data_IF_755127933458
#
_entry.id   IF_755127933458
#
_cell.length_a   1.000
_cell.length_b   1.000
_cell.length_c   1.000
_cell.angle_alpha   90.00
_cell.angle_beta   90.00
_cell.angle_gamma   90.00
#
_symmetry.space_group_name_H-M   'P 1'
#
loop_
_entity.id
_entity.type
_entity.pdbx_description
1 polymer ?
#
# COMPACT_ATOMS: atom_id res chain seq x y z
N UNK A 1 15.01 13.20 -4.23
CA UNK A 1 14.23 13.32 -5.62
C UNK A 1 13.11 14.78 -4.80
N UNK A 2 12.89 16.04 -5.64
CA UNK A 2 11.73 16.68 -4.86
C UNK A 2 10.34 16.07 -4.77
N UNK A 3 9.27 16.48 -4.04
CA UNK A 3 8.07 16.21 -4.12
C UNK A 3 7.36 16.27 -5.10
N UNK A 4 7.40 17.38 -5.91
CA UNK A 4 6.58 17.85 -7.33
C UNK A 4 7.40 16.61 -8.40
N UNK A 5 8.59 16.60 -8.22
CA UNK A 5 9.04 15.70 -9.28
C UNK A 5 8.48 14.18 -9.14
N UNK A 6 8.61 13.60 -8.19
CA UNK A 6 8.23 12.39 -7.68
C UNK A 6 6.41 12.01 -8.08
N UNK A 7 5.42 13.01 -7.79
CA UNK A 7 4.21 13.01 -7.94
C UNK A 7 4.66 13.40 -9.84
N UNK A 8 4.70 14.40 -10.42
CA UNK A 8 5.00 13.86 -12.01
C UNK A 8 5.32 13.10 -12.71
N UNK A 9 6.34 12.42 -12.27
CA UNK A 9 7.13 11.07 -12.63
C UNK A 9 5.93 9.85 -12.42
N UNK A 10 5.00 9.54 -11.09
CA UNK A 10 4.06 8.66 -11.26
C UNK A 10 2.97 8.91 -11.53
N UNK A 11 2.49 9.92 -11.65
CA UNK A 11 1.64 10.56 -12.94
C UNK A 11 1.58 10.04 -14.00
N UNK A 12 2.61 9.96 -14.75
CA UNK A 12 2.87 9.75 -15.88
C UNK A 12 3.16 8.54 -16.09
N UNK A 13 3.32 7.36 -15.23
CA UNK A 13 3.23 6.14 -15.02
C UNK A 13 1.88 5.52 -14.82
N UNK A 14 1.21 5.80 -14.09
CA UNK A 14 -0.39 5.83 -13.96
C UNK A 14 -1.41 6.05 -15.30
N UNK A 15 -1.23 7.12 -16.13
CA UNK A 15 -1.84 7.84 -17.28
C UNK A 15 -1.50 5.97 -18.02
N UNK A 16 -0.31 5.78 -18.23
CA UNK A 16 0.05 4.18 -19.18
C UNK A 16 -0.83 2.91 -18.63
N UNK A 17 -1.25 3.06 -17.64
CA UNK A 17 -2.35 2.36 -16.92
C UNK A 17 -3.96 2.56 -16.57
N UNK A 18 -4.51 2.33 -17.74
CA UNK A 18 -6.34 2.68 -18.31
C UNK A 18 -6.85 2.43 -16.97
N UNK A 19 -6.78 1.20 -16.24
CA UNK A 19 -7.22 0.68 -15.29
C UNK A 19 -7.26 1.62 -14.05
N UNK A 20 -6.06 2.60 -14.03
CA UNK A 20 -5.92 3.23 -12.72
C UNK A 20 -6.82 4.12 -12.89
N UNK A 21 -7.75 4.36 -11.62
CA UNK A 21 -8.66 5.52 -11.73
C UNK A 21 -8.12 6.41 -10.43
N UNK A 22 -7.85 6.35 -9.73
CA UNK A 22 -7.17 7.28 -8.23
C UNK A 22 -5.71 6.42 -7.40
N UNK A 23 -4.92 7.31 -7.38
CA UNK A 23 -3.78 6.74 -6.49
C UNK A 23 -3.50 7.72 -5.88
N UNK A 24 -3.06 7.02 -4.27
CA UNK A 24 -2.83 8.45 -3.01
C UNK A 24 -1.05 8.06 -2.61
N UNK A 25 -0.18 8.55 -2.45
CA UNK A 25 0.83 8.64 -1.22
C UNK A 25 0.52 8.21 -0.23
N UNK A 26 0.55 7.02 0.77
CA UNK A 26 0.43 7.71 2.43
C UNK A 26 1.42 7.18 2.94
N UNK A 27 1.13 6.61 4.17
CA UNK A 27 2.22 6.23 5.33
C UNK A 27 2.90 6.99 5.78
N UNK A 28 4.65 6.39 6.17
CA UNK A 28 5.31 7.47 7.16
C UNK A 28 5.68 8.20 6.25
N UNK A 29 6.03 7.86 4.86
CA UNK A 29 6.31 8.87 4.00
C UNK A 29 5.63 10.16 3.89
N UNK A 30 4.66 10.37 4.36
CA UNK A 30 3.83 11.54 4.75
C UNK A 30 3.85 12.53 5.93
N UNK A 31 4.08 11.12 6.95
CA UNK A 31 3.78 12.28 8.18
C UNK A 31 5.50 13.09 8.86
N UNK A 32 6.13 12.80 7.87
CA UNK A 32 7.30 13.47 8.53
C UNK A 32 8.66 13.07 9.34
N UNK A 33 8.18 11.74 9.47
CA UNK A 33 8.99 11.50 10.31
C UNK A 33 10.31 10.09 9.26
N UNK A 34 10.90 10.25 8.44
CA UNK A 34 11.23 9.36 7.49
C UNK A 34 13.23 9.91 7.69
N UNK A 35 13.82 9.06 8.38
CA UNK A 35 15.18 8.65 7.74
C UNK A 35 15.34 7.97 6.12
N UNK A 36 16.27 8.16 5.85
CA UNK A 36 16.69 7.45 4.32
C UNK A 36 16.40 6.00 3.69
N UNK A 37 15.23 5.56 4.50
CA UNK A 37 14.88 4.13 4.14
C UNK A 37 13.62 3.90 4.08
N UNK A 38 12.41 4.99 3.77
CA UNK A 38 10.93 4.60 4.03
C UNK A 38 10.36 3.90 3.22
N UNK A 39 9.80 3.13 3.63
CA UNK A 39 8.95 2.42 2.29
C UNK A 39 7.74 2.93 1.74
N UNK A 40 7.42 3.42 0.46
CA UNK A 40 6.58 4.35 -0.18
C UNK A 40 5.33 3.48 -0.56
N UNK A 41 4.47 3.89 0.32
CA UNK A 41 2.89 2.90 0.26
C UNK A 41 1.84 4.14 -0.62
N UNK A 42 1.21 3.18 -1.80
CA UNK A 42 0.69 3.68 -2.59
C UNK A 42 -0.65 2.70 -3.24
N UNK A 43 -1.24 3.89 -2.14
CA UNK A 43 -3.00 3.49 -2.88
C UNK A 43 -3.65 3.50 -3.74
N UNK A 44 -4.20 2.61 -4.71
CA UNK A 44 -4.80 2.67 -6.16
C UNK A 44 -5.86 2.63 -5.43
N UNK A 45 -6.61 3.11 -6.47
CA UNK A 45 -8.46 2.73 -6.88
C UNK A 45 -7.88 2.11 -8.13
N UNK A 46 -8.75 1.12 -8.35
CA UNK A 46 -8.85 0.52 -9.92
C UNK A 46 -10.15 0.62 -10.68
N UNK A 47 -10.38 -0.20 -11.71
CA UNK A 47 -11.65 -0.13 -12.49
C UNK A 47 -12.20 -1.90 -12.22
N UNK A 48 -13.26 -1.82 -11.80
CA UNK A 48 -14.09 -3.21 -11.10
C UNK A 48 -13.52 -4.56 -12.28
N UNK A 49 -13.69 -4.14 -12.92
CA UNK A 49 -13.48 -5.19 -14.35
C UNK A 49 -11.92 -6.04 -14.47
N UNK A 50 -11.36 -5.02 -13.79
CA UNK A 50 -9.58 -5.15 -14.17
C UNK A 50 -9.46 -6.01 -13.03
N UNK A 51 -8.11 -7.56 -13.62
CA UNK A 51 -7.25 -8.45 -12.46
C UNK A 51 -6.41 -7.61 -11.95
N UNK A 52 -7.34 -7.24 -10.93
CA UNK A 52 -6.50 -6.42 -9.18
C UNK A 52 -5.73 -7.40 -8.60
N UNK A 53 -4.83 -8.73 -8.37
CA UNK A 53 -3.45 -9.23 -8.35
C UNK A 53 -2.83 -8.78 -9.62
N UNK A 54 -2.83 -9.10 -10.88
CA UNK A 54 -1.90 -8.94 -11.66
C UNK A 54 -1.90 -7.63 -11.99
N UNK A 55 -2.96 -6.28 -11.65
CA UNK A 55 -2.06 -5.29 -11.95
C UNK A 55 -1.36 -4.64 -10.88
N UNK A 56 -1.91 -4.93 -9.66
CA UNK A 56 -1.22 -4.59 -8.14
C UNK A 56 0.68 -5.30 -8.50
N UNK A 57 0.62 -6.31 -9.02
CA UNK A 57 2.16 -6.62 -8.76
C UNK A 57 2.89 -5.85 -10.14
N UNK A 58 2.07 -5.56 -11.45
CA UNK A 58 2.57 -4.85 -12.35
C UNK A 58 2.79 -3.34 -11.56
N UNK A 59 1.66 -2.77 -11.02
CA UNK A 59 2.30 -1.25 -10.52
C UNK A 59 3.55 -1.40 -9.29
N UNK A 60 3.54 -2.39 -8.85
CA UNK A 60 4.72 -2.39 -7.85
C UNK A 60 6.00 -2.59 -8.74
N UNK A 61 6.26 -3.12 -9.24
CA UNK A 61 6.96 -3.13 -10.58
C UNK A 61 7.97 -2.10 -11.12
N UNK A 62 6.57 -1.67 -11.99
CA UNK A 62 6.80 -0.64 -12.53
C UNK A 62 7.09 0.95 -11.75
N UNK A 63 6.59 0.87 -10.36
CA UNK A 63 7.00 2.03 -9.43
C UNK A 63 8.25 1.49 -8.70
N UNK A 64 8.80 0.83 -8.36
CA UNK A 64 9.99 0.12 -8.34
C UNK A 64 11.05 0.38 -9.02
N UNK A 65 10.83 0.56 -10.20
CA UNK A 65 11.51 0.83 -11.24
C UNK A 65 12.04 2.32 -11.62
N UNK A 66 11.09 2.78 -11.18
CA UNK A 66 9.97 4.71 -11.43
C UNK A 66 11.17 5.26 -10.38
N UNK A 67 10.97 4.98 -9.27
CA UNK A 67 11.83 5.43 -7.94
C UNK A 67 13.02 4.69 -7.17
N UNK A 68 13.54 3.87 -8.49
CA UNK A 68 14.88 3.29 -8.62
C UNK A 68 14.89 2.56 -6.41
N UNK A 69 13.96 1.90 -6.40
CA UNK A 69 13.43 1.19 -5.10
C UNK A 69 12.99 0.58 -4.66
N UNK A 70 13.39 -0.96 -3.99
CA UNK A 70 12.15 -1.88 -4.16
C UNK A 70 11.62 -1.89 -2.81
N UNK A 71 11.23 -0.72 -1.89
CA UNK A 71 11.02 -0.31 -1.01
C UNK A 71 9.42 0.12 -1.68
N UNK A 72 8.78 -0.12 -2.07
CA UNK A 72 7.30 0.33 -2.76
C UNK A 72 6.00 -0.52 -2.09
N UNK A 73 4.98 -0.50 -1.25
CA UNK A 73 4.03 -1.07 -1.44
C UNK A 73 2.55 -0.94 -1.68
N UNK A 74 2.23 -1.93 -2.76
CA UNK A 74 0.73 -1.26 -3.53
C UNK A 74 -0.73 -1.84 -2.83
N UNK A 75 -1.21 -0.83 -2.41
CA UNK A 75 -2.45 -0.76 -1.76
C UNK A 75 -3.44 -0.81 -2.66
N UNK A 76 -4.47 -2.22 -2.83
CA UNK A 76 -5.97 -1.83 -3.73
C UNK A 76 -6.61 -1.36 -3.03
N UNK A 77 -7.50 0.00 -3.18
CA UNK A 77 -8.28 0.79 -2.45
C UNK A 77 -9.58 -0.40 -2.51
N UNK A 78 -10.35 -0.69 -3.88
CA UNK A 78 -11.03 -1.88 -4.27
C UNK A 78 -11.60 -2.88 -2.94
N UNK A 79 -10.64 -3.57 -2.16
CA UNK A 79 -10.58 -4.37 -1.20
C UNK A 79 -10.28 -4.16 -0.07
N UNK A 80 -9.26 -2.64 0.02
CA UNK A 80 -8.82 -1.87 1.18
C UNK A 80 -10.15 -2.16 2.80
N UNK A 81 -9.20 -2.60 4.10
CA UNK A 81 -10.02 -1.98 5.44
C UNK A 81 -10.84 -0.34 5.21
N UNK A 82 -11.35 0.10 6.18
CA UNK A 82 -12.38 1.38 6.01
C UNK A 82 -11.23 1.67 6.55
N UNK A 83 -10.37 1.59 7.55
CA UNK A 83 -9.55 2.45 8.17
C UNK A 83 -8.02 2.79 7.44
N UNK A 84 -7.88 1.92 6.63
CA UNK A 84 -6.91 1.79 5.50
C UNK A 84 -6.91 2.88 4.37
N UNK A 85 -8.21 2.74 3.85
CA UNK A 85 -8.84 3.27 2.70
C UNK A 85 -8.90 4.91 3.70
N UNK A 86 -9.76 4.71 4.77
CA UNK A 86 -9.49 6.26 5.39
C UNK A 86 -8.40 7.47 5.46
N UNK A 87 -7.39 6.55 6.37
CA UNK A 87 -6.05 6.52 6.28
C UNK A 87 -5.47 7.22 4.73
N UNK A 88 -5.55 6.81 3.88
CA UNK A 88 -5.41 6.77 2.33
C UNK A 88 -5.60 8.24 1.82
N UNK A 89 -6.71 8.73 2.20
CA UNK A 89 -7.78 9.51 1.36
C UNK A 89 -7.26 11.03 2.35
N UNK A 90 -7.52 10.65 3.68
CA UNK A 90 -7.72 11.58 5.05
C UNK A 90 -5.69 12.25 5.06
N UNK A 91 -4.81 11.40 5.04
CA UNK A 91 -3.53 11.57 5.01
C UNK A 91 -2.93 11.57 4.20
N UNK A 92 -2.81 11.00 2.78
CA UNK A 92 -2.19 10.52 1.63
C UNK A 92 -2.24 12.11 1.19
N UNK A 93 -1.25 12.02 0.04
CA UNK A 93 -1.01 13.35 -1.01
C UNK A 93 -1.66 12.09 -2.38
N UNK A 94 -2.80 13.20 -3.19
CA UNK A 94 -3.04 12.75 -4.43
C UNK A 94 -1.68 12.65 -5.37
N UNK A 95 -1.22 11.51 -5.53
CA UNK A 95 -0.16 11.33 -6.83
C UNK A 95 -1.15 11.36 -8.21
N UNK A 96 -2.21 10.82 -8.20
CA UNK A 96 -2.98 10.68 -9.67
C UNK A 96 -4.52 10.73 -9.08
N UNK A 97 -5.08 11.06 -10.43
CA UNK A 97 -6.70 11.39 -10.50
C UNK A 97 -7.09 11.11 -11.97
N UNK A 98 -7.80 10.10 -12.14
CA UNK A 98 -8.23 10.12 -13.72
C UNK A 98 -9.27 11.27 -13.98
N UNK A 99 -10.28 11.53 -13.19
CA UNK A 99 -10.84 12.14 -13.15
C UNK A 99 -11.79 12.72 -11.60
N UNK A 100 -12.06 13.90 -11.68
CA UNK A 100 -12.31 14.52 -9.96
C UNK A 100 -13.64 13.84 -9.30
N UNK A 101 -14.64 13.75 -10.08
CA UNK A 101 -15.32 12.67 -9.96
C UNK A 101 -15.76 11.57 -9.11
N UNK A 102 -14.69 10.84 -9.91
CA UNK A 102 -14.38 9.69 -9.45
C UNK A 102 -13.65 9.46 -8.09
N UNK A 103 -13.04 10.95 -7.69
CA UNK A 103 -12.05 11.33 -6.74
C UNK A 103 -12.83 11.37 -5.62
N UNK A 104 -14.26 12.32 -5.67
CA UNK A 104 -14.79 12.57 -4.83
C UNK A 104 -16.38 11.84 -4.10
N UNK A 105 -16.29 10.84 -5.51
CA UNK A 105 -17.27 9.72 -5.07
C UNK A 105 -16.44 9.08 -4.17
N UNK A 106 -15.48 8.24 -4.80
CA UNK A 106 -14.53 7.67 -3.36
C UNK A 106 -14.71 7.68 -2.01
N UNK A 107 -13.75 9.35 -2.42
CA UNK A 107 -13.58 10.04 -0.62
C UNK A 107 -14.60 9.89 -0.19
N UNK A 108 -16.32 10.27 -0.62
CA UNK A 108 -17.67 10.67 -0.31
C UNK A 108 -18.18 8.73 0.75
N UNK A 109 -17.63 8.16 -0.08
CA UNK A 109 -18.17 6.95 0.06
C UNK A 109 -17.00 6.34 1.40
N UNK A 110 -15.90 6.28 1.03
CA UNK A 110 -15.10 5.89 2.58
C UNK A 110 -15.48 6.97 3.39
N UNK A 111 -15.28 7.76 3.85
CA UNK A 111 -15.96 8.97 4.97
C UNK A 111 -17.23 7.81 5.41
N UNK A 112 -18.43 8.09 4.44
CA UNK A 112 -19.81 7.86 5.47
C UNK A 112 -19.43 6.44 5.64
N UNK A 113 -18.78 5.08 4.95
CA UNK A 113 -18.28 3.96 5.38
C UNK A 113 -17.69 4.21 6.93
N UNK A 114 -16.62 4.98 7.34
CA UNK A 114 -15.99 5.17 8.53
C UNK A 114 -16.64 5.75 9.42
N UNK A 115 -17.47 6.62 9.29
CA UNK A 115 -18.73 7.16 9.74
C UNK A 115 -19.47 6.07 10.95
N UNK A 116 -19.72 5.14 9.90
CA UNK A 116 -20.92 4.00 10.44
C UNK A 116 -19.64 3.17 11.14
N UNK A 117 -18.78 2.88 10.94
CA UNK A 117 -17.58 2.23 11.36
C UNK A 117 -16.71 2.93 12.89
N UNK A 118 -16.98 3.90 13.01
CA UNK A 118 -16.62 4.62 14.51
C UNK A 118 -17.35 3.96 15.32
N UNK A 119 -18.16 4.11 16.04
CA UNK A 119 -18.38 3.21 16.94
C UNK A 119 -18.11 1.28 17.24
N UNK A 120 -18.15 0.54 16.08
CA UNK A 120 -17.17 -0.17 16.48
C UNK A 120 -15.74 0.22 16.72
N UNK A 121 -15.16 0.57 16.35
CA UNK A 121 -13.80 1.14 16.50
C UNK A 121 -13.44 1.75 18.29
N UNK A 122 -14.06 2.09 18.53
CA UNK A 122 -14.75 2.55 19.81
C UNK A 122 -14.66 1.89 21.10
N UNK A 123 -15.78 0.92 20.40
CA UNK A 123 -16.11 -0.19 21.31
C UNK A 123 -14.84 -0.75 21.75
N UNK A 124 -14.14 -1.43 20.37
CA UNK A 124 -12.57 -2.15 20.96
C UNK A 124 -11.73 -1.36 21.63
N UNK A 125 -11.56 -0.03 21.25
CA UNK A 125 -10.65 0.78 22.11
C UNK A 125 -10.48 0.62 23.40
N UNK A 126 -12.00 0.60 23.82
CA UNK A 126 -12.51 0.89 25.24
C UNK A 126 -12.39 -0.99 25.42
N UNK A 127 -12.65 -1.65 25.01
CA UNK A 127 -12.14 -2.86 25.64
C UNK A 127 -10.62 -3.41 25.33
N UNK A 128 -9.61 -3.12 24.49
CA UNK A 128 -8.34 -3.00 24.43
C UNK A 128 -7.83 -2.21 26.17
N UNK A 129 -8.57 -0.74 26.59
CA UNK A 129 -8.25 -0.11 27.29
C UNK A 129 -8.44 -0.93 28.61
N UNK A 130 -9.76 -1.72 29.10
CA UNK A 130 -10.28 -2.21 30.15
C UNK A 130 -9.37 -3.75 30.01
N UNK A 131 -8.94 -4.24 29.47
CA UNK A 131 -8.22 -5.35 29.41
C UNK A 131 -7.13 -5.31 29.41
N UNK A 132 -6.21 -5.61 30.96
CA UNK A 132 -5.04 -5.56 31.17
C UNK A 132 -4.25 -6.22 30.77
N UNK A 133 -4.10 -7.10 29.78
CA UNK A 133 -3.35 -7.66 29.17
C UNK A 133 -3.31 -7.63 26.98
N UNK A 134 -3.35 -6.39 26.85
CA UNK A 134 -3.00 -5.76 25.83
C UNK A 134 -1.57 -6.14 24.95
N UNK A 135 -0.35 -5.70 26.39
CA UNK A 135 0.80 -5.68 25.83
C UNK A 135 1.11 -7.57 25.18
N UNK A 136 0.22 -7.99 25.91
CA UNK A 136 0.88 -10.03 25.76
C UNK A 136 0.44 -10.05 23.95
N UNK A 137 -0.65 -9.27 23.93
CA UNK A 137 -1.15 -10.02 22.40
C UNK A 137 -0.75 -9.06 21.15
N UNK A 138 -0.26 -7.67 21.29
CA UNK A 138 0.42 -6.90 20.60
C UNK A 138 1.79 -7.60 20.47
N UNK A 139 2.37 -7.95 21.64
CA UNK A 139 3.88 -8.76 21.21
C UNK A 139 3.48 -10.22 20.29
N UNK A 140 2.73 -10.42 20.50
CA UNK A 140 2.04 -12.14 19.83
C UNK A 140 1.78 -11.64 18.54
N UNK A 141 1.11 -10.23 17.99
CA UNK A 141 1.23 -10.29 16.73
C UNK A 141 2.28 -9.43 16.00
N UNK A 142 2.87 -8.83 16.83
CA UNK A 142 4.31 -8.97 15.86
C UNK A 142 5.03 -10.07 16.41
N UNK A 143 5.48 -11.33 17.20
CA UNK A 143 5.75 -12.31 16.69
C UNK A 143 5.83 -13.02 15.52
N UNK A 144 4.20 -13.06 15.23
CA UNK A 144 3.21 -13.63 14.21
C UNK A 144 3.75 -12.82 12.45
N UNK A 145 3.59 -11.36 12.77
CA UNK A 145 4.20 -10.72 11.77
C UNK A 145 5.53 -10.97 11.12
N UNK A 146 6.53 -10.81 12.55
CA UNK A 146 7.60 -11.13 12.19
C UNK A 146 7.93 -12.62 11.12
N UNK A 147 6.90 -13.97 11.82
CA UNK A 147 7.34 -15.18 11.18
C UNK A 147 7.21 -15.13 10.02
N UNK A 148 5.77 -14.45 9.85
CA UNK A 148 5.49 -14.33 8.18
C UNK A 148 6.61 -14.06 7.46
N UNK A 149 6.99 -12.61 7.92
CA UNK A 149 7.98 -11.76 7.31
C UNK A 149 9.30 -12.78 6.91
N UNK A 150 10.11 -13.25 8.01
CA UNK A 150 11.08 -14.17 7.75
C UNK A 150 10.52 -15.26 6.61
N UNK A 151 9.81 -15.72 6.74
CA UNK A 151 9.28 -16.77 5.49
C UNK A 151 8.68 -16.43 4.27
N UNK A 152 8.26 -15.07 4.22
CA UNK A 152 8.20 -14.42 2.59
C UNK A 152 9.85 -13.96 2.61
N UNK A 153 10.60 -13.55 3.49
CA UNK A 153 11.90 -13.29 3.35
C UNK A 153 13.32 -14.47 2.68
N UNK A 154 12.64 -15.46 3.29
CA UNK A 154 13.60 -16.56 3.23
C UNK A 154 13.09 -17.09 1.25
N UNK A 155 11.54 -16.92 1.34
CA UNK A 155 11.20 -17.13 -0.56
C UNK A 155 11.78 -16.20 -1.14
N UNK A 156 12.07 -14.93 -1.17
CA UNK A 156 12.72 -14.16 -1.17
C UNK A 156 13.82 -14.20 -1.82
N UNK A 157 14.81 -15.07 -0.91
CA UNK A 157 16.39 -15.34 -1.05
C UNK A 157 16.21 -16.50 -1.92
N UNK A 158 15.54 -17.26 -1.78
CA UNK A 158 15.85 -18.57 -2.79
C UNK A 158 15.32 -18.35 -3.63
N UNK A 159 14.32 -17.41 -3.95
CA UNK A 159 13.97 -17.09 -5.71
C UNK A 159 15.44 -16.47 -6.36
N UNK A 160 16.63 -16.00 -5.70
CA UNK A 160 17.81 -15.23 -6.54
C UNK A 160 18.44 -16.26 -6.65
N UNK A 161 18.84 -17.72 -6.27
CA UNK A 161 19.43 -18.42 -6.46
C UNK A 161 19.39 -19.66 -7.56
N UNK A 162 18.98 -19.30 -8.72
CA UNK A 162 18.25 -20.00 -9.40
C UNK A 162 18.72 -19.53 -11.39
N UNK A 163 19.37 -18.66 -11.26
CA UNK A 163 19.57 -18.35 -12.64
C UNK A 163 21.46 -17.55 -13.03
N UNK A 164 22.20 -18.61 -13.36
CA UNK A 164 23.55 -18.57 -14.25
C UNK A 164 24.37 -19.65 -14.04
N UNK A 165 24.35 -20.40 -15.48
CA UNK A 165 24.59 -20.59 -16.43
C UNK A 165 25.52 -21.62 -17.17
N UNK A 166 25.33 -21.71 -18.42
CA UNK A 166 26.01 -22.19 -19.42
C UNK A 166 26.01 -23.98 -19.83
N UNK A 167 25.85 -24.10 -21.10
CA UNK A 167 25.95 -24.90 -22.01
C UNK A 167 27.32 -24.90 -22.13
N UNK A 168 27.98 -26.78 -22.31
CA UNK A 168 29.14 -27.05 -23.26
C UNK A 168 28.50 -28.69 -23.54
N UNK A 169 27.92 -28.61 -24.37
CA UNK A 169 28.76 -29.38 -26.15
C UNK A 169 29.61 -30.34 -25.52
N UNK A 170 29.30 -31.75 -25.18
CA UNK A 170 29.84 -32.58 -26.60
C UNK A 170 29.20 -34.08 -26.68
#
# INVERSE_FOLDING_TARGET
MNAVLLREKVSELFRGHPAVRLAYLFGSQVTGDTGPMSDYDVAVLIEDSADGPVLQAMLMDDLSRCLETAAVDVVLLNGASVELAYAAIAQGVLLFERDVATRVEYEADVMSRYCDYLPVLRAQREDILRGGNYARRVQWYRAALERTQRTLDEIRVCGITGRDSSLHSE
#
